data_IF_289365746128
#
_entry.id   IF_289365746128
#
_cell.length_a   1.000
_cell.length_b   1.000
_cell.length_c   1.000
_cell.angle_alpha   90.00
_cell.angle_beta   90.00
_cell.angle_gamma   90.00
#
_symmetry.space_group_name_H-M   'P 1'
#
loop_
_entity.id
_entity.type
_entity.pdbx_description
1 polymer ?
#
# COMPACT_ATOMS: atom_id res chain seq x y z
N UNK A 1 3.97 -11.11 8.73
CA UNK A 1 3.96 -9.93 8.50
C UNK A 1 2.86 -8.87 9.03
N UNK A 2 1.81 -9.52 9.56
CA UNK A 2 1.19 -8.30 10.33
C UNK A 2 0.56 -9.20 11.71
N UNK A 3 1.49 -8.98 13.26
CA UNK A 3 1.12 -9.92 13.81
C UNK A 3 -0.67 -9.38 15.01
N UNK A 4 -1.02 -10.78 15.42
CA UNK A 4 -2.74 -10.38 15.95
C UNK A 4 -2.47 -9.24 17.09
N UNK A 5 -1.89 -8.40 17.12
CA UNK A 5 -1.75 -7.46 18.73
C UNK A 5 -3.12 -6.39 18.12
N UNK A 6 -3.56 -6.15 19.82
CA UNK A 6 -4.57 -5.38 19.56
C UNK A 6 -3.93 -3.91 19.29
N UNK A 7 -4.53 -2.92 18.14
CA UNK A 7 -3.68 -1.53 17.86
C UNK A 7 -5.14 -0.81 17.63
N UNK A 8 -4.90 0.29 17.49
CA UNK A 8 -5.96 1.61 17.33
C UNK A 8 -6.12 1.19 15.84
N UNK A 9 -4.56 1.45 15.31
CA UNK A 9 -4.59 1.54 13.86
C UNK A 9 -3.21 0.59 13.13
N UNK A 10 -3.69 -0.41 12.12
CA UNK A 10 -2.80 -0.98 11.79
C UNK A 10 -1.96 -0.84 10.34
N UNK A 11 -0.60 -0.48 10.23
CA UNK A 11 0.14 -0.38 8.61
C UNK A 11 1.20 -1.19 8.42
N UNK A 12 0.73 -1.71 6.86
CA UNK A 12 1.46 -2.70 6.34
C UNK A 12 2.74 -1.22 5.54
N UNK A 13 4.11 -1.48 6.17
CA UNK A 13 5.22 -1.25 5.04
C UNK A 13 5.62 -2.11 4.46
N UNK A 14 6.37 -2.02 3.21
CA UNK A 14 7.13 -2.34 2.31
C UNK A 14 7.79 -1.37 1.59
N UNK A 15 9.47 -2.09 1.39
CA UNK A 15 10.05 -1.33 0.29
C UNK A 15 9.58 -1.57 -1.19
N UNK A 16 9.19 -2.76 -1.47
CA UNK A 16 8.68 -3.44 -2.63
C UNK A 16 7.29 -3.02 -2.60
N UNK A 17 6.73 -3.16 -4.23
CA UNK A 17 5.57 -2.89 -4.85
C UNK A 17 4.77 -4.32 -3.72
N UNK A 18 3.28 -4.54 -2.84
CA UNK A 18 2.36 -5.39 -2.80
C UNK A 18 1.79 -5.98 -3.58
N UNK A 19 1.42 -4.94 -4.42
CA UNK A 19 0.27 -5.13 -5.78
C UNK A 19 1.18 -4.67 -6.65
N UNK A 20 0.78 -4.91 -8.30
CA UNK A 20 1.01 -4.94 -9.08
C UNK A 20 0.24 -3.23 -9.48
N UNK A 21 -0.84 -3.00 -9.22
CA UNK A 21 -1.95 -2.20 -9.46
C UNK A 21 -0.64 -0.71 -9.73
N UNK A 22 0.39 -0.52 -8.55
CA UNK A 22 0.97 0.20 -8.30
C UNK A 22 2.08 0.30 -9.47
N UNK A 23 2.38 0.15 -10.07
CA UNK A 23 3.63 -0.83 -10.93
C UNK A 23 3.08 -0.19 -12.68
N UNK A 24 1.62 0.12 -12.64
CA UNK A 24 1.31 0.78 -13.98
C UNK A 24 1.79 1.99 -13.79
N UNK A 25 3.01 2.11 -15.35
CA UNK A 25 3.82 3.08 -15.92
C UNK A 25 5.00 2.70 -15.79
N UNK A 26 5.49 1.92 -14.97
CA UNK A 26 7.01 0.53 -14.75
C UNK A 26 6.80 0.08 -16.63
N UNK A 27 8.40 -0.26 -16.49
CA UNK A 27 8.46 -1.57 -17.86
C UNK A 27 8.09 -2.92 -17.18
N UNK A 28 7.08 -3.11 -18.16
CA UNK A 28 6.71 -4.53 -17.47
C UNK A 28 7.87 -5.76 -17.36
N UNK A 29 8.84 -5.47 -18.21
CA UNK A 29 10.24 -6.60 -17.72
C UNK A 29 10.83 -6.55 -16.70
N UNK A 30 11.15 -5.25 -15.55
CA UNK A 30 10.85 -4.92 -14.67
C UNK A 30 10.09 -5.44 -13.27
N UNK A 31 9.09 -5.45 -13.42
CA UNK A 31 7.62 -5.75 -12.59
C UNK A 31 8.38 -6.96 -11.55
N UNK A 32 9.22 -7.87 -11.87
CA UNK A 32 9.31 -8.92 -10.48
C UNK A 32 10.26 -8.68 -10.18
N UNK A 33 11.04 -7.13 -10.45
CA UNK A 33 12.02 -6.59 -9.69
C UNK A 33 12.00 -5.42 -8.65
N UNK A 34 10.21 -4.77 -8.97
CA UNK A 34 9.71 -3.82 -8.04
C UNK A 34 8.77 -4.63 -7.13
N UNK A 35 8.06 -5.59 -7.30
CA UNK A 35 7.21 -6.32 -6.53
C UNK A 35 6.80 -7.76 -7.00
N UNK A 36 5.79 -8.01 -5.92
CA UNK A 36 5.11 -8.81 -6.39
C UNK A 36 3.13 -9.35 -5.87
N UNK A 37 2.70 -9.78 -6.32
CA UNK A 37 1.34 -9.29 -5.90
C UNK A 37 1.09 -10.35 -4.72
N UNK A 38 1.59 -11.23 -4.32
CA UNK A 38 1.22 -12.63 -3.69
C UNK A 38 0.99 -11.57 -2.04
N UNK A 39 1.44 -10.69 -1.69
CA UNK A 39 1.38 -9.96 -0.77
C UNK A 39 -0.32 -9.54 -1.01
N UNK A 40 -0.80 -9.36 -2.03
CA UNK A 40 -2.52 -9.27 -1.84
C UNK A 40 -3.16 -9.50 -1.19
N UNK A 41 -2.60 -11.16 -1.16
CA UNK A 41 -3.57 -11.82 -0.52
C UNK A 41 -3.76 -11.98 1.26
N UNK A 42 -2.64 -11.38 1.65
CA UNK A 42 -2.60 -11.54 3.00
C UNK A 42 -3.22 -9.95 3.83
N UNK A 43 -2.91 -8.56 2.08
CA UNK A 43 -3.72 -7.59 2.52
C UNK A 43 -5.26 -7.67 2.65
N UNK A 44 -5.65 -8.68 1.79
CA UNK A 44 -7.49 -8.65 1.87
C UNK A 44 -7.51 -9.72 3.31
N UNK A 45 -7.37 -9.98 3.61
CA UNK A 45 -7.17 -11.05 4.78
C UNK A 45 -7.14 -10.83 6.19
N UNK A 46 -5.98 -9.71 6.13
CA UNK A 46 -5.45 -8.96 7.52
C UNK A 46 -5.96 -7.63 7.50
N UNK A 47 -6.34 -6.81 6.30
CA UNK A 47 -7.18 -5.70 6.14
C UNK A 47 -6.82 -4.35 7.37
N UNK A 48 -5.26 -3.80 7.29
CA UNK A 48 -4.84 -3.34 7.36
C UNK A 48 -5.28 -1.64 7.27
N UNK A 49 -5.39 -0.75 8.03
CA UNK A 49 -5.94 0.30 7.98
C UNK A 49 -4.93 1.30 6.18
N UNK A 50 -3.91 0.95 5.79
CA UNK A 50 -3.05 1.41 5.06
C UNK A 50 -2.02 0.57 4.88
N UNK A 51 -1.38 0.71 3.27
CA UNK A 51 -0.17 -0.17 2.75
C UNK A 51 0.19 0.98 2.27
N UNK A 52 1.49 0.91 2.90
CA UNK A 52 2.65 1.93 2.09
C UNK A 52 3.83 1.58 1.72
N UNK A 53 4.25 1.66 0.32
CA UNK A 53 5.37 0.79 -0.15
C UNK A 53 6.34 2.40 -1.05
N UNK A 54 7.58 1.81 -1.57
CA UNK A 54 8.25 2.84 -2.69
C UNK A 54 8.42 2.34 -3.97
N UNK A 55 9.94 2.67 -4.52
CA UNK A 55 11.09 1.20 -4.87
C UNK A 55 10.23 2.06 -6.28
N UNK A 56 8.72 1.67 -7.06
CA UNK A 56 8.54 2.45 -8.08
C UNK A 56 7.98 4.20 -8.60
N UNK A 57 9.33 3.95 -9.70
CA UNK A 57 9.20 5.55 -9.31
C UNK A 57 8.56 5.81 -10.47
N UNK A 58 7.85 5.24 -11.54
CA UNK A 58 7.54 5.37 -12.97
C UNK A 58 6.08 4.62 -12.57
N UNK A 59 5.63 4.21 -11.70
CA UNK A 59 4.03 3.70 -11.03
C UNK A 59 3.21 4.58 -10.72
N UNK A 60 2.08 4.18 -10.63
CA UNK A 60 0.77 4.91 -10.09
C UNK A 60 1.27 5.17 -8.64
N UNK A 61 0.94 6.03 -8.05
CA UNK A 61 1.10 6.86 -6.69
C UNK A 61 0.01 5.58 -5.73
N UNK A 62 -0.90 6.10 -6.14
CA UNK A 62 -2.12 4.82 -5.10
C UNK A 62 -2.53 3.91 -5.55
N UNK A 63 -3.24 2.95 -4.99
CA UNK A 63 -4.24 2.17 -5.29
C UNK A 63 -4.92 1.39 -4.52
N UNK A 64 -5.98 0.68 -4.47
CA UNK A 64 -6.61 -0.26 -4.10
C UNK A 64 -6.85 -1.60 -3.80
N UNK A 65 -6.40 -2.47 -2.37
CA UNK A 65 -6.14 -4.00 -2.60
C UNK A 65 -7.46 -4.50 -1.48
N UNK A 66 -8.61 -4.93 -1.80
CA UNK A 66 -9.50 -5.39 -0.98
C UNK A 66 -10.54 -4.23 -0.44
N UNK A 67 -10.38 -3.33 -0.53
CA UNK A 67 -10.94 -2.04 0.17
C UNK A 67 -9.49 -1.16 0.92
N UNK A 68 -8.65 -1.86 0.76
CA UNK A 68 -7.54 -0.95 1.77
C UNK A 68 -6.38 0.08 0.66
N UNK A 69 -6.30 0.68 1.45
CA UNK A 69 -5.36 1.73 -0.05
C UNK A 69 -3.98 1.60 0.15
N UNK A 70 -3.45 1.43 -0.93
CA UNK A 70 -2.00 1.49 -0.63
C UNK A 70 -1.56 2.43 -1.27
N UNK A 71 -0.49 3.34 -1.03
CA UNK A 71 0.50 4.43 -1.17
C UNK A 71 1.84 3.81 -1.91
N UNK A 72 2.11 4.20 -3.29
CA UNK A 72 3.39 4.16 -3.31
C UNK A 72 4.06 5.93 -3.29
N UNK A 73 4.77 5.67 -2.31
CA UNK A 73 5.41 6.73 -1.66
C UNK A 73 6.58 7.26 -1.99
N UNK A 74 7.14 6.92 -3.74
CA UNK A 74 7.90 7.13 -4.24
C UNK A 74 8.49 8.49 -4.48
N UNK A 75 9.48 9.02 -4.03
CA UNK A 75 9.73 10.76 -4.51
C UNK A 75 9.88 10.97 -5.83
N UNK A 76 10.43 10.19 -6.46
CA UNK A 76 9.94 10.63 -8.04
C UNK A 76 8.43 10.87 -9.05
N UNK A 77 7.20 9.87 -7.75
CA UNK A 77 6.03 10.43 -8.67
C UNK A 77 5.47 11.48 -7.42
N UNK A 78 6.07 12.08 -6.17
CA UNK A 78 4.95 12.99 -5.35
C UNK A 78 6.16 14.20 -5.90
N UNK A 79 7.49 14.42 -5.68
CA UNK A 79 8.05 15.89 -5.29
C UNK A 79 7.98 16.54 -4.51
N UNK A 80 7.31 15.36 -3.08
CA UNK A 80 6.94 16.48 -2.12
C UNK A 80 6.95 15.26 -0.84
N UNK A 81 6.75 15.60 0.23
CA UNK A 81 6.28 14.91 1.59
C UNK A 81 4.83 14.34 1.11
N UNK A 82 4.61 13.15 1.54
CA UNK A 82 3.44 12.49 1.31
C UNK A 82 2.90 12.14 2.78
N UNK A 83 1.71 13.09 2.93
CA UNK A 83 1.18 13.11 3.92
C UNK A 83 -0.30 11.68 4.35
N UNK A 84 -0.23 10.96 4.96
CA UNK A 84 -1.39 10.02 4.97
C UNK A 84 -2.21 10.06 6.31
N UNK A 85 -3.43 10.52 6.36
CA UNK A 85 -4.45 10.55 7.24
C UNK A 85 -4.87 9.55 7.39
N UNK A 86 -5.19 9.03 8.76
CA UNK A 86 -5.89 7.65 8.86
C UNK A 86 -7.32 8.04 10.03
N UNK A 87 -8.18 7.71 9.26
CA UNK A 87 -9.75 8.08 9.97
C UNK A 87 -10.08 6.52 10.63
N UNK A 88 -10.88 6.39 11.44
CA UNK A 88 -11.92 5.24 11.59
C UNK A 88 -12.66 5.41 10.43
N UNK A 89 -12.78 3.94 10.27
CA UNK A 89 -13.37 3.28 9.35
C UNK A 89 -14.38 2.01 9.76
N UNK A 90 -15.61 1.88 8.72
CA UNK A 90 -16.30 1.45 9.30
C UNK A 90 -17.30 1.94 9.94
N UNK A 91 -18.26 0.77 11.54
CA UNK A 91 -18.88 1.38 11.84
C UNK A 91 -18.12 2.08 13.26
N UNK A 92 -17.44 2.16 13.52
CA UNK A 92 -16.20 2.73 14.58
C UNK A 92 -15.96 4.66 13.82
N UNK A 93 -16.49 5.13 12.89
CA UNK A 93 -16.66 6.24 11.86
C UNK A 93 -17.69 6.77 12.36
N UNK A 94 -18.68 6.45 12.96
CA UNK A 94 -20.23 6.72 13.09
C UNK A 94 -20.48 6.66 14.61
N UNK A 95 -19.21 6.95 15.54
CA UNK A 95 -19.41 6.25 16.87
C UNK A 95 -18.74 7.77 17.18
#
# INVERSE_FOLDING_TARGET
LLSSRRARYTVLVTHYAPTFLTLVGEDRRIWSRLGHPRLEAVIKRRAPDVVIHGHAHNGRRTASVGGVPVYNVALPLWRSLVEIRLEPRGLEALL
#
